data_IF_913531685043
#
_entry.id   IF_913531685043
#
_cell.length_a   1.000
_cell.length_b   1.000
_cell.length_c   1.000
_cell.angle_alpha   90.00
_cell.angle_beta   90.00
_cell.angle_gamma   90.00
#
_symmetry.space_group_name_H-M   'P 1'
#
loop_
_entity.id
_entity.type
_entity.pdbx_description
1 polymer ?
#
# COMPACT_ATOMS: atom_id res chain seq x y z
N UNK A 1 2.18 -7.33 -4.12
CA UNK A 1 1.51 -8.16 -2.95
C UNK A 1 2.97 -8.78 -2.27
N UNK A 2 2.33 -9.07 -1.00
CA UNK A 2 3.67 -9.83 -0.71
C UNK A 2 2.75 -11.04 0.28
N UNK A 3 3.17 -12.34 0.87
CA UNK A 3 2.92 -13.49 0.86
C UNK A 3 1.83 -13.42 2.17
N UNK A 4 0.60 -13.52 2.88
CA UNK A 4 -0.15 -13.58 4.08
C UNK A 4 0.50 -15.01 4.45
N UNK A 5 1.24 -14.81 5.29
CA UNK A 5 1.71 -16.07 6.10
C UNK A 5 1.17 -17.29 6.27
N UNK A 6 0.08 -16.41 7.26
CA UNK A 6 -1.74 -17.55 7.65
C UNK A 6 -2.47 -16.43 7.89
N UNK A 7 -3.34 -17.17 7.32
CA UNK A 7 -4.91 -16.31 7.30
C UNK A 7 -5.39 -15.93 9.18
N UNK A 8 -4.94 -17.61 9.39
CA UNK A 8 -5.53 -17.63 11.30
C UNK A 8 -5.10 -16.99 11.91
N UNK A 9 -3.79 -17.01 12.12
CA UNK A 9 -2.91 -16.17 13.00
C UNK A 9 -2.24 -14.95 11.95
N UNK A 10 -2.55 -13.80 11.84
CA UNK A 10 -2.15 -12.55 11.11
C UNK A 10 -0.55 -12.30 11.73
N UNK A 11 -0.23 -12.93 13.24
CA UNK A 11 0.72 -12.23 13.44
C UNK A 11 2.03 -13.15 13.47
N UNK A 12 1.55 -14.23 12.80
CA UNK A 12 2.86 -15.26 12.17
C UNK A 12 3.85 -14.91 10.94
N UNK A 13 4.84 -15.06 11.31
CA UNK A 13 5.71 -14.76 10.38
C UNK A 13 5.71 -13.46 10.14
N UNK A 14 5.36 -12.56 11.25
CA UNK A 14 5.38 -11.03 11.09
C UNK A 14 6.80 -10.52 10.07
N UNK A 15 7.98 -10.69 10.36
CA UNK A 15 9.12 -10.62 9.86
C UNK A 15 8.97 -10.45 8.27
N UNK A 16 8.60 -11.80 7.91
CA UNK A 16 8.56 -11.61 6.20
C UNK A 16 7.06 -10.82 5.75
N UNK A 17 6.54 -10.76 6.50
CA UNK A 17 5.07 -9.73 5.94
C UNK A 17 5.80 -8.41 6.28
N UNK A 18 6.53 -7.96 6.99
CA UNK A 18 6.79 -6.93 7.17
C UNK A 18 7.78 -6.76 5.74
N UNK A 19 8.80 -7.39 5.75
CA UNK A 19 9.56 -7.14 4.88
C UNK A 19 8.75 -7.12 3.50
N UNK A 20 7.96 -7.77 3.28
CA UNK A 20 6.99 -7.95 1.93
C UNK A 20 6.19 -6.50 1.94
N UNK A 21 5.45 -5.73 2.69
CA UNK A 21 4.84 -4.50 3.28
C UNK A 21 5.83 -3.67 2.37
N UNK A 22 6.92 -3.89 2.94
CA UNK A 22 8.15 -2.43 2.39
C UNK A 22 8.58 -2.61 1.49
N UNK A 23 8.31 -3.84 0.54
CA UNK A 23 8.31 -3.86 -0.82
C UNK A 23 7.31 -3.07 -1.94
N UNK A 24 5.88 -3.58 -1.30
CA UNK A 24 4.71 -3.47 -1.75
C UNK A 24 4.90 -1.56 -1.31
N UNK A 25 5.18 -0.90 -0.72
CA UNK A 25 5.31 0.27 -0.08
C UNK A 25 6.21 1.50 -1.15
N UNK A 26 7.42 0.63 -1.29
CA UNK A 26 8.68 0.75 -2.27
C UNK A 26 7.92 1.00 -4.18
N UNK A 27 7.10 -0.30 -4.26
CA UNK A 27 6.69 -0.56 -5.19
C UNK A 27 5.63 0.81 -5.77
N UNK A 28 4.31 0.83 -4.75
CA UNK A 28 3.45 2.07 -4.80
C UNK A 28 3.69 3.46 -5.07
N UNK A 29 4.80 3.98 -4.24
CA UNK A 29 5.55 4.97 -4.43
C UNK A 29 6.02 5.33 -5.88
N UNK A 30 6.96 4.32 -6.53
CA UNK A 30 7.76 4.43 -7.47
C UNK A 30 6.27 4.53 -8.53
N UNK A 31 5.56 3.85 -8.64
CA UNK A 31 3.92 4.28 -9.15
C UNK A 31 3.12 5.02 -9.45
N UNK A 32 2.92 6.11 -8.08
CA UNK A 32 2.90 7.20 -7.92
C UNK A 32 3.59 7.72 -8.30
N UNK A 33 4.85 8.51 -8.17
CA UNK A 33 5.70 9.35 -8.61
C UNK A 33 6.37 8.97 -10.49
N UNK A 34 5.97 8.25 -11.20
CA UNK A 34 5.72 7.50 -12.42
C UNK A 34 4.41 8.30 -13.07
N UNK A 35 3.08 7.69 -12.50
CA UNK A 35 1.98 8.49 -13.06
C UNK A 35 1.93 10.24 -12.86
N UNK A 36 2.74 10.53 -11.45
CA UNK A 36 2.47 12.03 -10.98
C UNK A 36 3.11 12.73 -12.20
N UNK A 37 3.80 12.14 -13.35
CA UNK A 37 4.57 12.69 -14.12
C UNK A 37 3.33 13.24 -14.97
N UNK A 38 2.16 12.52 -15.38
CA UNK A 38 1.14 12.64 -16.80
C UNK A 38 -0.06 13.54 -15.52
N UNK A 39 -0.12 12.88 -14.31
CA UNK A 39 -1.54 14.04 -13.96
C UNK A 39 -1.21 14.34 -12.05
N UNK A 40 -1.22 15.34 -12.12
CA UNK A 40 -1.09 15.63 -10.82
C UNK A 40 -1.64 14.78 -9.60
N UNK A 41 -0.95 15.44 -8.34
CA UNK A 41 -1.13 14.55 -7.05
C UNK A 41 -2.22 14.20 -6.64
N UNK A 42 -3.01 15.48 -7.19
CA UNK A 42 -4.14 15.92 -6.25
C UNK A 42 -5.37 15.23 -6.83
N UNK A 43 -4.72 14.65 -7.80
CA UNK A 43 -6.14 13.80 -8.94
C UNK A 43 -5.70 12.18 -8.84
N UNK A 44 -4.83 11.92 -7.81
CA UNK A 44 -4.69 10.98 -7.48
C UNK A 44 -5.05 9.60 -6.37
N UNK A 45 -5.96 9.02 -6.33
CA UNK A 45 -6.49 8.64 -5.35
C UNK A 45 -5.27 6.52 -5.26
N UNK A 46 -5.10 6.42 -4.22
CA UNK A 46 -4.73 4.59 -4.01
C UNK A 46 -5.99 3.80 -2.91
N UNK A 47 -5.29 2.79 -3.41
CA UNK A 47 -6.53 1.97 -2.52
C UNK A 47 -6.43 0.24 -2.86
N UNK A 48 -7.04 -0.34 -2.32
CA UNK A 48 -6.80 -1.53 -2.62
C UNK A 48 -7.92 -2.48 -1.26
N UNK A 49 -7.74 -3.70 -1.43
CA UNK A 49 -8.93 -5.03 -0.91
C UNK A 49 -8.06 -5.84 0.24
N UNK A 50 -8.57 -5.98 1.45
CA UNK A 50 -7.64 -6.39 2.09
C UNK A 50 -6.51 -6.82 2.64
N UNK A 51 -5.43 -7.37 2.10
CA UNK A 51 -3.73 -7.05 2.69
C UNK A 51 -3.39 -6.48 1.20
N UNK A 52 -4.18 -5.69 0.23
CA UNK A 52 -4.15 -4.76 -0.93
C UNK A 52 -4.44 -3.86 -0.42
N UNK A 53 -5.05 -3.18 0.87
CA UNK A 53 -5.58 -2.04 0.91
C UNK A 53 -4.55 -1.83 2.74
N UNK A 54 -4.54 -3.16 3.06
CA UNK A 54 -2.90 -2.08 3.94
C UNK A 54 -1.80 -2.18 3.24
N UNK A 55 -1.14 -1.95 2.38
CA UNK A 55 0.29 -1.82 1.47
C UNK A 55 -0.59 -0.52 0.75
N UNK A 56 -1.77 -0.25 0.42
CA UNK A 56 -2.30 1.28 -0.25
C UNK A 56 -1.96 1.88 1.24
N UNK A 57 -2.48 1.68 2.41
CA UNK A 57 -2.75 2.40 3.55
C UNK A 57 -1.03 2.84 4.05
N UNK A 58 -0.28 1.89 4.09
CA UNK A 58 1.05 1.73 4.52
C UNK A 58 1.95 3.04 3.51
N UNK A 59 1.73 3.03 1.98
CA UNK A 59 2.10 3.55 1.19
C UNK A 59 1.25 5.03 1.23
N UNK A 60 0.35 5.30 1.15
CA UNK A 60 -0.25 6.54 1.66
C UNK A 60 0.48 7.44 2.86
N UNK A 61 0.69 6.84 4.08
CA UNK A 61 0.70 7.42 5.02
C UNK A 61 1.83 7.71 5.53
N UNK A 62 2.85 6.73 4.21
CA UNK A 62 4.49 7.05 3.98
C UNK A 62 5.03 7.88 2.79
N UNK A 63 3.66 8.75 2.70
CA UNK A 63 3.95 9.58 1.15
C UNK A 63 4.18 10.53 1.81
N UNK A 64 5.20 11.41 1.80
CA UNK A 64 5.51 13.01 2.48
C UNK A 64 4.29 14.33 1.86
N UNK A 65 3.70 13.62 0.43
CA UNK A 65 3.04 14.41 -0.21
C UNK A 65 1.63 14.48 -0.48
N UNK A 66 0.60 15.18 -0.90
CA UNK A 66 -0.69 14.86 -0.47
C UNK A 66 -1.00 14.40 -2.00
N UNK A 67 -1.98 12.96 -1.84
CA UNK A 67 -2.43 12.31 -3.12
C UNK A 67 -3.60 13.08 -2.83
N UNK A 68 -5.01 13.01 -3.57
CA UNK A 68 -6.17 13.15 -3.43
C UNK A 68 -7.06 12.37 -2.36
N UNK A 69 -6.94 11.17 -1.75
CA UNK A 69 -7.44 10.25 -0.72
C UNK A 69 -6.93 8.77 -1.14
N UNK A 70 -7.92 8.10 -0.27
CA UNK A 70 -7.73 6.38 -0.21
C UNK A 70 -9.04 6.08 0.07
N UNK A 71 -9.12 4.74 -0.88
CA UNK A 71 -10.14 4.06 -0.97
C UNK A 71 -10.09 2.36 -0.67
N UNK A 72 -10.30 2.12 0.28
CA UNK A 72 -10.44 0.58 0.00
C UNK A 72 -11.85 -0.69 0.67
N UNK A 73 -11.47 -1.60 0.66
CA UNK A 73 -12.30 -2.69 1.61
C UNK A 73 -11.83 -3.62 1.98
N UNK A 74 -12.35 -4.25 2.93
CA UNK A 74 -12.24 -5.45 3.78
C UNK A 74 -11.47 -5.30 4.19
N UNK A 75 -10.19 -4.76 4.73
CA UNK A 75 -9.28 -4.80 5.25
C UNK A 75 -8.72 -6.19 5.94
N UNK A 76 -7.48 -6.69 6.24
CA UNK A 76 -6.90 -7.27 6.57
C UNK A 76 -6.27 -6.47 8.49
#
# INVERSE_FOLDING_TARGET
>A
WFGIWSVENPGEGSEIQEAGLRQGVSFIRKVIADESRLVPRNCVYIGGISQGFVTAVAAYLADSQKLRGLIGFSSW
#
